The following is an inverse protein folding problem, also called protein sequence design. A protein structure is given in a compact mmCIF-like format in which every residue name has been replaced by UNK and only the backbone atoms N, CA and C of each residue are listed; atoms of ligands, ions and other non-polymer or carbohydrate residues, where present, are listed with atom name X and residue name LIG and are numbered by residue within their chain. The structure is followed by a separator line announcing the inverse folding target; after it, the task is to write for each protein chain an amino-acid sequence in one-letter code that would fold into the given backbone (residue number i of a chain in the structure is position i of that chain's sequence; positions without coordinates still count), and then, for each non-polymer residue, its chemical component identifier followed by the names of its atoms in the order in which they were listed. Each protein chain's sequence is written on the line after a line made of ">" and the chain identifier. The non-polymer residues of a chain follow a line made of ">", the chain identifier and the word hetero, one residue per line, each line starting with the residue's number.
data_IF_282307644127
#
_entry.id   IF_282307644127
#
_cell.length_a   1.000
_cell.length_b   1.000
_cell.length_c   1.000
_cell.angle_alpha   90.00
_cell.angle_beta   90.00
_cell.angle_gamma   90.00
#
_symmetry.space_group_name_H-M   'P 1'
#
loop_
_entity.id
_entity.type
_entity.pdbx_description
1 polymer ?
#
# COMPACT_ATOMS: atom_id res chain seq x y z
N UNK A 1 -24.33 -3.57 -6.83
CA UNK A 1 -23.33 -4.87 -6.11
C UNK A 1 -22.69 -4.62 -4.83
N UNK A 2 -23.24 -4.68 -3.64
CA UNK A 2 -22.73 -4.36 -2.43
C UNK A 2 -21.65 -4.77 -2.47
N UNK A 3 -20.40 -4.00 -2.11
CA UNK A 3 -18.83 -4.12 -1.17
C UNK A 3 -18.83 -4.85 -0.69
N UNK A 4 -18.56 -6.15 0.02
CA UNK A 4 -18.77 -6.82 1.38
C UNK A 4 -17.58 -6.07 2.05
N UNK A 5 -17.69 -5.36 3.16
CA UNK A 5 -17.15 -4.94 3.87
C UNK A 5 -16.94 -5.80 4.91
N UNK A 6 -15.60 -6.42 4.89
CA UNK A 6 -15.08 -7.80 5.90
C UNK A 6 -14.82 -6.84 7.15
N UNK A 7 -15.47 -6.82 8.00
CA UNK A 7 -14.78 -6.63 8.91
C UNK A 7 -14.31 -7.79 9.90
N UNK A 8 -13.00 -7.35 11.01
CA UNK A 8 -12.53 -8.64 11.42
C UNK A 8 -13.88 -9.26 12.05
N UNK A 9 -13.79 -10.78 11.95
CA UNK A 9 -15.19 -11.63 12.67
C UNK A 9 -14.99 -10.99 14.20
N UNK A 10 -16.44 -10.78 14.25
CA UNK A 10 -16.90 -10.76 15.50
C UNK A 10 -15.88 -11.36 17.10
N UNK A 11 -15.28 -10.07 17.66
CA UNK A 11 -14.34 -11.27 18.63
C UNK A 11 -13.30 -11.01 18.08
N UNK A 12 -12.60 -10.62 16.94
CA UNK A 12 -11.21 -10.79 16.66
C UNK A 12 -10.05 -9.16 17.01
N UNK A 13 -9.44 -9.79 17.45
CA UNK A 13 -9.09 -8.30 17.66
C UNK A 13 -8.26 -7.89 16.56
N UNK A 14 -7.35 -6.78 15.99
CA UNK A 14 -6.65 -6.05 15.10
C UNK A 14 -5.69 -7.40 14.89
N UNK A 15 -5.35 -8.28 13.61
CA UNK A 15 -4.15 -8.80 13.17
C UNK A 15 -3.31 -8.38 13.75
N UNK A 16 -1.95 -8.49 14.50
CA UNK A 16 -0.85 -7.58 14.43
C UNK A 16 -0.78 -6.48 15.21
N UNK A 17 -0.02 -5.78 15.78
CA UNK A 17 0.49 -4.19 16.69
C UNK A 17 0.32 -3.43 15.34
N UNK A 18 0.57 -1.93 15.87
CA UNK A 18 1.39 -0.80 15.09
C UNK A 18 2.37 -1.28 14.19
N UNK A 19 3.47 -1.62 15.13
CA UNK A 19 4.76 -2.29 14.94
C UNK A 19 4.95 -3.57 14.01
N UNK A 20 3.83 -4.29 14.07
CA UNK A 20 3.51 -5.83 13.22
C UNK A 20 3.35 -4.72 11.70
N UNK A 21 2.00 -4.39 11.44
CA UNK A 21 1.56 -3.63 10.12
C UNK A 21 2.80 -2.63 9.60
N UNK A 22 3.55 -1.70 10.37
CA UNK A 22 4.49 -1.14 9.78
C UNK A 22 5.87 -1.58 9.71
N UNK A 23 6.66 -3.40 9.59
CA UNK A 23 7.29 -3.97 9.55
C UNK A 23 6.91 -4.88 8.00
N UNK A 24 6.04 -5.04 7.78
CA UNK A 24 5.57 -4.95 6.98
C UNK A 24 5.52 -4.68 5.71
N UNK A 25 5.12 -3.45 5.84
CA UNK A 25 5.19 -1.93 5.27
C UNK A 25 6.12 -2.32 4.84
N UNK A 26 7.54 -2.02 5.46
CA UNK A 26 8.98 -1.65 4.81
C UNK A 26 8.99 -3.13 4.62
N UNK A 27 8.77 -3.89 4.94
CA UNK A 27 9.76 -5.54 4.08
C UNK A 27 9.33 -5.64 2.57
N UNK A 28 7.93 -5.05 2.67
CA UNK A 28 7.47 -4.84 1.03
C UNK A 28 8.48 -3.68 0.04
N UNK A 29 8.06 -2.97 0.62
CA UNK A 29 9.19 -1.44 0.00
C UNK A 29 10.65 -1.84 -0.46
N UNK A 30 11.15 -2.75 0.91
CA UNK A 30 12.57 -3.10 0.75
C UNK A 30 12.81 -4.44 -0.53
N UNK A 31 11.50 -5.14 -1.11
CA UNK A 31 10.89 -6.17 -2.00
C UNK A 31 11.21 -5.60 -3.05
N UNK A 32 10.59 -4.10 -2.97
CA UNK A 32 10.40 -3.10 -4.33
C UNK A 32 11.65 -2.78 -5.45
N UNK A 33 12.31 -2.17 -4.10
CA UNK A 33 13.54 -1.57 -4.43
C UNK A 33 14.50 -2.75 -4.98
N UNK A 34 14.50 -3.56 -3.78
CA UNK A 34 16.04 -5.07 -4.90
C UNK A 34 15.61 -5.42 -6.07
N UNK A 35 13.70 -5.35 -6.12
CA UNK A 35 13.04 -5.71 -7.23
C UNK A 35 13.12 -4.75 -8.64
N UNK A 36 13.59 -3.59 -8.26
CA UNK A 36 14.11 -2.52 -9.46
C UNK A 36 15.18 -3.02 -9.70
N UNK A 37 16.04 -3.24 -8.97
CA UNK A 37 17.71 -3.30 -8.95
C UNK A 37 18.24 -4.60 -10.12
N UNK A 38 17.05 -5.57 -9.79
CA UNK A 38 17.59 -6.84 -10.98
C UNK A 38 16.54 -6.70 -11.88
N UNK A 39 17.44 -7.32 -13.62
CA UNK A 39 16.73 -7.50 -14.89
C UNK A 39 15.73 -8.48 -14.85
N UNK A 40 16.22 -9.28 -13.65
CA UNK A 40 15.12 -10.75 -13.39
C UNK A 40 13.44 -10.64 -12.75
N UNK A 41 13.49 -10.05 -12.00
CA UNK A 41 12.36 -9.08 -11.68
C UNK A 41 10.95 -8.19 -12.45
N UNK A 42 10.37 -9.18 -12.64
CA UNK A 42 9.37 -8.42 -13.44
C UNK A 42 8.86 -7.43 -12.93
N UNK A 43 8.65 -6.34 -14.02
CA UNK A 43 7.83 -5.36 -13.10
C UNK A 43 6.21 -5.37 -12.57
N UNK A 44 6.09 -6.24 -12.42
CA UNK A 44 4.33 -7.29 -12.17
C UNK A 44 5.09 -7.38 -10.79
N UNK A 45 5.71 -7.62 -9.93
CA UNK A 45 6.17 -8.33 -9.17
C UNK A 45 6.67 -6.82 -8.15
N UNK A 46 7.24 -5.98 -8.87
CA UNK A 46 7.40 -4.47 -8.40
C UNK A 46 6.22 -3.99 -7.83
N UNK A 47 5.82 -4.05 -8.59
CA UNK A 47 4.26 -2.88 -8.14
C UNK A 47 3.20 -3.75 -7.38
N UNK A 48 3.55 -5.38 -7.41
CA UNK A 48 2.46 -5.64 -6.38
C UNK A 48 3.36 -5.25 -4.88
N UNK A 49 4.76 -5.52 -4.92
CA UNK A 49 5.41 -5.21 -3.38
C UNK A 49 5.16 -3.58 -3.13
N UNK A 50 5.27 -2.74 -3.99
CA UNK A 50 5.18 -1.34 -3.92
C UNK A 50 3.64 -0.92 -3.54
N UNK A 51 2.53 -1.52 -4.06
CA UNK A 51 0.93 -1.74 -3.55
C UNK A 51 0.72 -2.27 -2.16
N UNK A 52 1.28 -3.18 -1.95
CA UNK A 52 1.30 -4.11 -0.67
C UNK A 52 1.97 -3.09 0.46
N UNK A 53 2.88 -2.28 -0.02
CA UNK A 53 3.89 -1.51 1.23
C UNK A 53 2.64 -0.24 1.51
N UNK A 54 1.86 0.28 0.36
CA UNK A 54 1.06 2.03 0.51
C UNK A 54 0.19 1.11 1.74
N UNK A 55 -0.61 -0.07 1.11
CA UNK A 55 -1.93 -0.45 1.76
C UNK A 55 -1.24 -0.56 3.11
N UNK A 56 -0.56 -1.27 3.18
CA UNK A 56 0.09 -1.93 5.05
C UNK A 56 0.52 -0.53 5.76
N UNK A 57 0.91 0.64 5.29
CA UNK A 57 1.22 1.92 5.61
C UNK A 57 -0.15 2.89 6.00
N UNK A 58 -0.85 2.66 5.19
CA UNK A 58 -2.15 3.17 5.11
C UNK A 58 -3.11 2.85 6.17
N UNK A 59 -3.03 1.38 6.20
CA UNK A 59 -3.87 0.64 7.79
C UNK A 59 -2.95 1.10 9.28
N UNK A 60 -1.45 1.05 8.86
CA UNK A 60 -1.10 1.37 10.68
C UNK A 60 -1.57 2.97 10.85
N UNK A 61 -1.18 3.53 9.71
CA UNK A 61 -1.87 5.01 10.21
C UNK A 61 -3.30 4.94 10.82
N UNK A 62 -4.10 4.39 10.23
CA UNK A 62 -5.44 4.00 10.72
C UNK A 62 -5.26 3.70 12.07
N UNK A 63 -5.06 2.74 12.20
CA UNK A 63 -4.81 1.78 13.46
C UNK A 63 -3.99 2.69 14.37
N UNK A 64 -2.87 3.49 14.41
CA UNK A 64 -2.25 4.40 15.19
C UNK A 64 -3.59 5.45 15.17
N UNK A 65 -4.42 5.75 15.11
CA UNK A 65 -5.63 7.10 15.07
C UNK A 65 -6.62 6.28 15.70
N UNK A 66 -6.52 4.78 15.84
CA UNK A 66 -8.09 4.13 16.12
C UNK A 66 -9.00 4.29 15.63
N UNK A 67 -8.98 4.51 14.04
CA UNK A 67 -9.73 4.65 13.30
C UNK A 67 -9.75 2.98 12.73
N UNK A 68 -10.97 2.59 12.72
CA UNK A 68 -11.69 1.23 11.59
C UNK A 68 -11.42 1.19 10.74
N UNK A 69 -11.11 -0.12 9.68
CA UNK A 69 -11.21 0.58 8.46
C UNK A 69 -11.28 -1.75 7.61
N UNK A 70 -12.06 -1.62 6.78
CA UNK A 70 -12.04 -2.78 5.97
C UNK A 70 -10.84 -3.80 6.04
N UNK A 71 -11.23 -5.14 5.74
CA UNK A 71 -9.79 -5.82 5.22
C UNK A 71 -10.07 -6.01 3.57
N UNK A 72 -9.61 -4.80 3.09
CA UNK A 72 -9.39 -5.09 1.92
C UNK A 72 -8.19 -4.12 1.05
N UNK A 73 -8.23 -5.00 0.11
CA UNK A 73 -6.55 -4.30 -0.84
C UNK A 73 -7.36 -3.41 -1.59
N UNK A 74 -8.50 -2.82 -1.39
CA UNK A 74 -8.60 -1.34 -2.48
C UNK A 74 -8.09 -0.25 -1.66
N UNK A 75 -6.98 0.35 -2.00
CA UNK A 75 -6.18 1.45 -1.32
C UNK A 75 -7.10 3.14 -1.70
N UNK A 76 -7.88 3.14 -2.56
CA UNK A 76 -8.68 4.37 -2.79
C UNK A 76 -9.53 4.38 -1.60
N UNK A 77 -10.13 2.82 -1.38
CA UNK A 77 -11.23 3.05 -0.23
C UNK A 77 -10.40 3.27 1.35
N UNK A 78 -9.23 2.77 1.50
CA UNK A 78 -8.43 3.48 2.98
C UNK A 78 -8.09 4.72 2.38
N UNK A 79 -7.75 5.24 1.22
CA UNK A 79 -7.27 6.67 1.14
C UNK A 79 -8.57 7.85 1.61
N UNK A 80 -9.59 7.25 1.24
CA UNK A 80 -11.03 7.78 1.46
C UNK A 80 -11.82 8.07 3.01
N UNK A 81 -11.22 6.70 3.91
CA UNK A 81 -11.48 6.29 4.90
C UNK A 81 -10.45 7.39 6.02
N UNK A 82 -9.27 7.61 5.71
CA UNK A 82 -8.16 8.61 6.11
C UNK A 82 -8.47 9.94 5.84
N UNK A 83 -9.03 10.31 4.90
CA UNK A 83 -9.62 12.07 4.30
C UNK A 83 -10.73 12.21 4.91
N UNK A 84 -11.69 11.24 5.48
CA UNK A 84 -13.01 11.19 5.93
C UNK A 84 -12.36 11.90 7.60
N UNK A 85 -11.65 11.06 8.16
CA UNK A 85 -11.43 11.37 9.03
C UNK A 85 -10.13 12.22 9.32
N UNK A 86 -9.58 12.92 8.06
CA UNK A 86 -8.77 14.43 8.27
C UNK A 86 -7.47 14.21 8.82
N UNK A 87 -7.13 12.77 8.72
CA UNK A 87 -5.27 11.77 8.26
C UNK A 87 -4.69 12.44 7.10
N UNK A 88 -4.02 13.12 7.24
CA UNK A 88 -2.67 13.58 6.29
C UNK A 88 -1.91 12.42 6.27
N UNK A 89 -1.90 12.29 4.92
CA UNK A 89 -0.95 11.17 4.06
C UNK A 89 -0.46 11.83 3.01
N UNK A 90 1.11 11.08 3.32
CA UNK A 90 1.91 12.24 2.09
C UNK A 90 1.56 11.70 0.75
N UNK A 91 2.37 12.10 0.33
CA UNK A 91 1.73 12.51 -1.32
C UNK A 91 2.44 11.04 -2.16
N UNK A 92 3.32 10.63 -1.28
CA UNK A 92 3.99 9.21 -1.71
C UNK A 92 2.59 8.01 -1.38
N UNK A 93 2.38 8.24 -0.30
CA UNK A 93 1.05 7.03 0.00
C UNK A 93 0.02 7.09 -0.89
N UNK A 94 -0.10 8.33 -1.13
CA UNK A 94 -1.49 9.04 -2.31
C UNK A 94 -1.36 8.21 -3.64
N UNK A 95 0.05 8.40 -3.66
CA UNK A 95 0.51 7.90 -5.28
C UNK A 95 1.25 6.51 -5.49
N UNK A 96 0.65 5.69 -4.60
CA UNK A 96 0.89 4.59 -4.38
C UNK A 96 -0.38 3.96 -4.62
N UNK A 97 -1.54 4.45 -4.27
CA UNK A 97 -3.00 4.23 -4.82
C UNK A 97 -2.75 3.78 -6.34
N UNK A 98 -2.09 4.57 -7.06
CA UNK A 98 -2.27 4.97 -8.38
C UNK A 98 -1.64 3.67 -9.15
N UNK A 99 -0.61 2.83 -8.26
CA UNK A 99 -0.15 1.70 -8.53
C UNK A 99 -0.83 0.52 -8.59
N UNK A 100 -2.37 0.69 -7.87
CA UNK A 100 -3.44 -0.17 -7.82
C UNK A 100 -3.98 -1.50 -9.73
N UNK A 101 -4.00 -0.37 -10.59
CA UNK A 101 -4.18 -1.02 -11.82
C UNK A 101 -3.18 -2.10 -12.48
N UNK A 102 -2.06 -1.64 -11.99
CA UNK A 102 -0.51 -1.95 -12.85
C UNK A 102 0.20 -3.68 -12.18
N UNK A 103 -0.28 -3.77 -10.83
CA UNK A 103 -0.32 -5.31 -10.52
C UNK A 103 -1.74 -6.11 -10.76
N UNK A 104 -2.48 -5.70 -11.51
CA UNK A 104 -3.90 -6.55 -11.83
C UNK A 104 -3.43 -6.95 -13.10
N UNK A 105 -3.33 -5.83 -13.73
CA UNK A 105 -3.06 -6.23 -15.33
C UNK A 105 -1.64 -7.07 -15.89
N UNK A 106 -0.50 -6.93 -14.71
CA UNK A 106 -0.20 -7.73 -14.72
C UNK A 106 0.53 -9.52 -14.60
N UNK A 107 -0.90 -10.00 -13.75
CA UNK A 107 -0.54 -10.88 -13.58
C UNK A 107 -0.96 -12.23 -14.56
N UNK A 108 -1.16 -12.14 -15.61
CA UNK A 108 -1.67 -12.93 -16.51
C UNK A 108 -0.60 -13.09 -17.80
N UNK A 109 0.46 -14.13 -18.06
CA UNK A 109 1.29 -14.16 -18.86
C UNK A 109 0.72 -13.93 -20.46
N UNK A 110 0.60 -12.53 -20.99
CA UNK A 110 -0.20 -12.71 -22.55
C UNK A 110 -0.01 -10.72 -22.36
N UNK A 111 -0.19 -10.33 -21.12
CA UNK A 111 -1.14 -8.76 -21.35
C UNK A 111 -0.02 -7.61 -21.27
N UNK A 112 0.28 -7.41 -22.75
CA UNK A 112 1.31 -6.47 -22.44
C UNK A 112 2.38 -5.93 -22.09
N UNK A 113 3.65 -5.19 -22.90
CA UNK A 113 4.59 -4.57 -22.21
C UNK A 113 4.32 -3.42 -21.50
N UNK A 114 4.31 -3.53 -20.39
CA UNK A 114 3.84 -2.48 -18.97
C UNK A 114 5.38 -1.48 -18.90
N UNK A 115 5.25 -0.83 -19.40
CA UNK A 115 6.39 0.42 -18.88
C UNK A 115 6.15 0.95 -17.61
N UNK A 116 7.17 0.84 -16.46
CA UNK A 116 7.18 1.47 -15.44
C UNK A 116 6.81 2.90 -15.45
N UNK A 117 5.35 3.46 -14.66
CA UNK A 117 4.94 4.34 -14.25
C UNK A 117 5.84 5.59 -13.70
N UNK A 118 5.70 6.55 -14.23
CA UNK A 118 6.19 7.96 -13.73
C UNK A 118 6.84 8.00 -12.02
N UNK A 119 5.48 7.62 -11.20
CA UNK A 119 5.55 7.82 -9.72
C UNK A 119 6.30 6.90 -9.54
N UNK A 120 6.26 5.73 -9.87
CA UNK A 120 7.18 4.42 -8.67
C UNK A 120 8.76 4.71 -8.77
N UNK A 121 9.01 5.91 -9.77
CA UNK A 121 10.65 6.51 -9.93
C UNK A 121 11.00 7.36 -8.74
N UNK A 122 9.67 7.92 -8.47
CA UNK A 122 10.13 9.19 -7.35
C UNK A 122 9.30 8.46 -6.44
N UNK A 123 8.66 7.53 -5.92
CA UNK A 123 8.19 6.96 -4.89
C UNK A 123 9.36 6.60 -3.97
N UNK A 124 10.45 5.87 -4.90
CA UNK A 124 11.97 5.20 -4.38
C UNK A 124 12.72 5.72 -4.19
N UNK A 125 12.81 7.18 -3.98
CA UNK A 125 13.73 8.15 -4.30
C UNK A 125 13.75 8.67 -3.00
N UNK A 126 12.42 9.01 -1.96
CA UNK A 126 12.45 9.96 -0.89
C UNK A 126 11.32 9.00 0.34
N UNK A 127 11.30 7.85 0.42
CA UNK A 127 10.28 7.40 1.71
C UNK A 127 10.60 7.57 2.78
N UNK A 128 11.01 9.11 3.12
CA UNK A 128 11.43 9.39 4.57
C UNK A 128 10.12 10.00 5.22
N UNK A 129 9.65 8.72 6.48
CA UNK A 129 8.30 9.17 6.71
C UNK A 129 8.91 9.89 8.17
N UNK A 130 8.67 11.24 7.72
CA UNK A 130 8.42 12.13 9.33
C UNK A 130 7.37 12.54 9.93
N UNK A 131 7.50 11.52 10.73
CA UNK A 131 6.32 11.88 11.94
C UNK A 131 6.81 12.88 12.73
N UNK A 132 6.17 14.31 12.52
CA UNK A 132 6.25 15.70 13.67
C UNK A 132 5.44 15.27 14.55
N UNK A 133 6.52 14.89 15.88
CA UNK A 133 5.74 14.14 17.18
C UNK A 133 6.09 15.94 17.33
N UNK A 134 5.32 16.53 18.33
CA UNK A 134 5.17 18.27 18.89
C UNK A 134 6.21 18.34 19.54
#
# INVERSE_FOLDING_TARGET
>A
MGRLSIKPPEGKEMPGSLQTWLSHAQSDLELARLGRSSKDILAAQICFHAQQAAEKAIKAVLLSRQIDFPFTHDIEQLIEIAEQHKVDLTSDVRNAGTLTPYAVETRYPGSGQVNMPHPLAQMLGEFGVKAKTK
#
